data_IF_511338616832
#
_entry.id   IF_511338616832
#
_cell.length_a   1.000
_cell.length_b   1.000
_cell.length_c   1.000
_cell.angle_alpha   90.00
_cell.angle_beta   90.00
_cell.angle_gamma   90.00
#
_symmetry.space_group_name_H-M   'P 1'
#
loop_
_entity.id
_entity.type
_entity.pdbx_description
1 polymer ?
#
# COMPACT_ATOMS: atom_id res chain seq x y z
N UNK A 1 -43.78 24.74 -16.23
CA UNK A 1 -42.29 24.77 -16.39
C UNK A 1 -41.95 23.23 -16.22
N UNK A 2 -41.44 23.07 -17.52
CA UNK A 2 -41.28 21.38 -17.53
C UNK A 2 -39.83 21.66 -17.88
N UNK A 3 -38.92 21.41 -16.64
CA UNK A 3 -36.98 20.69 -17.33
C UNK A 3 -37.01 19.77 -17.52
N UNK A 4 -37.20 19.44 -18.76
CA UNK A 4 -37.06 17.51 -19.33
C UNK A 4 -35.64 17.47 -19.19
N UNK A 5 -34.87 17.48 -18.82
CA UNK A 5 -32.99 17.70 -18.80
C UNK A 5 -32.48 16.15 -19.52
N UNK A 6 -32.83 16.25 -20.79
CA UNK A 6 -32.45 14.57 -21.52
C UNK A 6 -30.61 15.12 -21.24
N UNK A 7 -30.21 14.62 -20.15
CA UNK A 7 -28.72 14.22 -20.18
C UNK A 7 -28.76 13.36 -21.26
N UNK A 8 -27.81 13.74 -22.35
CA UNK A 8 -27.39 12.72 -22.97
C UNK A 8 -26.39 11.90 -22.49
N UNK A 9 -27.03 10.43 -23.47
CA UNK A 9 -26.37 9.12 -23.19
C UNK A 9 -24.77 8.83 -23.20
N UNK A 10 -24.38 9.66 -24.11
CA UNK A 10 -22.94 9.27 -24.42
C UNK A 10 -21.69 10.08 -23.45
N UNK A 11 -21.94 11.09 -22.91
CA UNK A 11 -21.36 11.77 -21.68
C UNK A 11 -21.37 10.53 -20.45
N UNK A 12 -22.26 10.50 -19.91
CA UNK A 12 -22.05 8.82 -18.85
C UNK A 12 -21.11 7.89 -19.22
N UNK A 13 -21.34 6.98 -20.35
CA UNK A 13 -20.20 5.96 -20.67
C UNK A 13 -19.18 6.56 -20.94
N UNK A 14 -18.52 8.07 -21.37
CA UNK A 14 -17.15 8.41 -21.63
C UNK A 14 -16.79 8.46 -20.29
N UNK A 15 -17.54 8.75 -19.42
CA UNK A 15 -17.17 8.92 -17.53
C UNK A 15 -17.07 7.60 -17.16
N UNK A 16 -17.66 6.76 -17.49
CA UNK A 16 -18.07 5.50 -16.84
C UNK A 16 -16.16 4.35 -17.02
N UNK A 17 -16.28 4.67 -18.44
CA UNK A 17 -14.78 4.27 -19.02
C UNK A 17 -13.61 4.26 -18.10
N UNK A 18 -13.25 5.92 -17.87
CA UNK A 18 -12.15 6.56 -17.51
C UNK A 18 -12.03 6.49 -16.15
N UNK A 19 -13.46 6.41 -15.24
CA UNK A 19 -13.30 5.77 -13.97
C UNK A 19 -12.91 4.04 -14.01
N UNK A 20 -13.35 3.36 -14.42
CA UNK A 20 -12.74 2.03 -14.81
C UNK A 20 -11.10 1.67 -14.92
N UNK A 21 -10.59 2.59 -15.97
CA UNK A 21 -9.58 2.30 -16.26
C UNK A 21 -8.32 2.40 -15.06
N UNK A 22 -8.67 3.16 -13.76
CA UNK A 22 -7.70 3.46 -12.76
C UNK A 22 -8.08 1.90 -11.74
N UNK A 23 -9.36 1.40 -12.21
CA UNK A 23 -9.25 0.12 -10.83
C UNK A 23 -8.34 -1.12 -11.57
N UNK A 24 -7.88 -0.93 -12.69
CA UNK A 24 -7.01 -2.22 -13.11
C UNK A 24 -5.44 -1.89 -12.61
N UNK A 25 -4.51 -0.79 -12.41
CA UNK A 25 -3.27 -1.24 -12.17
C UNK A 25 -3.12 -1.73 -10.66
N UNK A 26 -3.30 -2.78 -10.01
CA UNK A 26 -3.16 -3.56 -9.36
C UNK A 26 -1.53 -3.23 -8.91
N UNK A 27 -1.37 -2.56 -7.94
CA UNK A 27 0.12 -2.14 -7.47
C UNK A 27 0.88 -3.49 -7.06
N UNK A 28 2.42 -3.44 -7.49
CA UNK A 28 2.61 -4.35 -7.67
C UNK A 28 2.97 -5.22 -6.03
N UNK A 29 2.86 -6.12 -5.82
CA UNK A 29 2.80 -7.09 -4.74
C UNK A 29 4.08 -6.05 -3.50
N UNK A 30 3.89 -4.71 -3.23
CA UNK A 30 4.64 -4.20 -2.10
C UNK A 30 3.82 -4.23 -1.06
N UNK A 31 3.17 -4.69 -0.82
CA UNK A 31 2.12 -4.74 0.47
C UNK A 31 1.84 -5.91 1.23
N UNK A 32 2.42 -5.81 2.56
CA UNK A 32 1.89 -6.94 3.85
C UNK A 32 2.78 -8.74 2.92
N UNK A 33 4.31 -7.94 2.42
CA UNK A 33 5.26 -9.46 2.04
C UNK A 33 5.18 -10.21 2.42
N UNK A 34 5.60 -9.95 3.65
CA UNK A 34 5.94 -10.72 5.18
C UNK A 34 5.50 -9.84 6.50
N UNK A 35 4.79 -10.56 7.25
CA UNK A 35 4.28 -10.08 8.41
C UNK A 35 4.16 -11.50 9.70
N UNK A 36 4.53 -11.06 10.90
CA UNK A 36 4.48 -11.08 11.90
C UNK A 36 2.66 -10.63 12.23
N UNK A 37 2.29 -11.78 13.66
CA UNK A 37 0.87 -11.74 13.86
C UNK A 37 0.97 -10.39 15.00
N UNK A 38 1.75 -9.87 15.43
CA UNK A 38 2.32 -8.51 16.66
C UNK A 38 1.83 -7.46 15.27
N UNK A 39 1.49 -7.46 13.82
CA UNK A 39 1.29 -6.57 12.99
C UNK A 39 3.04 -6.10 12.36
N UNK A 40 4.00 -6.42 12.61
CA UNK A 40 5.19 -6.21 12.24
C UNK A 40 5.24 -7.13 10.55
N UNK A 41 5.66 -5.72 9.93
CA UNK A 41 5.60 -6.45 8.74
C UNK A 41 6.91 -5.72 7.74
N UNK A 42 7.34 -6.63 6.51
CA UNK A 42 7.98 -6.42 5.45
C UNK A 42 6.75 -6.09 4.58
N UNK A 43 6.98 -4.60 3.81
CA UNK A 43 5.74 -4.44 2.86
C UNK A 43 6.75 -4.89 1.52
N UNK A 44 7.37 -4.85 1.24
CA UNK A 44 8.02 -5.18 0.10
C UNK A 44 9.32 -6.41 0.04
N UNK A 45 9.63 -7.11 -0.93
CA UNK A 45 10.29 -8.35 -1.56
C UNK A 45 11.25 -7.98 -1.09
N UNK A 46 12.41 -6.99 -1.03
CA UNK A 46 13.60 -6.29 -1.45
C UNK A 46 13.67 -5.87 -0.08
N UNK A 47 12.77 -5.84 1.03
CA UNK A 47 13.43 -5.44 2.02
C UNK A 47 14.68 -6.09 2.43
N UNK A 48 14.99 -7.55 2.77
CA UNK A 48 15.98 -7.93 3.04
C UNK A 48 17.58 -7.62 2.06
N UNK A 49 17.05 -6.88 1.09
CA UNK A 49 18.15 -7.03 -0.15
C UNK A 49 18.72 -5.23 0.69
N UNK A 50 17.76 -4.74 0.51
CA UNK A 50 18.15 -2.97 1.17
C UNK A 50 18.70 -3.24 2.96
N UNK A 51 18.19 -4.05 2.87
CA UNK A 51 18.72 -3.90 4.66
C UNK A 51 19.73 -4.25 4.38
N UNK A 52 20.38 -5.15 3.87
CA UNK A 52 21.95 -5.90 3.69
C UNK A 52 22.72 -5.04 3.14
N UNK A 53 22.19 -3.94 1.99
CA UNK A 53 23.34 -3.08 1.55
C UNK A 53 23.13 -1.64 2.65
N UNK A 54 22.68 -1.83 3.53
CA UNK A 54 22.58 -0.16 4.35
C UNK A 54 21.65 0.32 4.76
N UNK A 55 20.44 0.44 3.80
CA UNK A 55 19.40 1.24 3.82
C UNK A 55 18.74 1.09 4.94
N UNK A 56 18.80 0.48 6.46
CA UNK A 56 18.48 0.71 7.01
C UNK A 56 19.05 2.13 7.89
N UNK A 57 20.09 2.20 7.84
CA UNK A 57 20.79 3.48 8.51
C UNK A 57 20.67 4.72 7.21
N UNK A 58 21.26 4.13 5.75
CA UNK A 58 20.90 5.31 5.05
C UNK A 58 19.66 6.20 4.76
N UNK A 59 18.32 5.19 5.13
CA UNK A 59 16.85 5.37 4.44
C UNK A 59 16.32 4.94 5.77
N UNK A 60 16.37 5.36 6.77
CA UNK A 60 15.91 4.93 7.79
C UNK A 60 14.33 4.88 8.08
N UNK A 61 13.76 6.36 7.94
CA UNK A 61 12.28 7.09 7.80
C UNK A 61 11.47 5.63 6.74
N UNK A 62 11.97 5.56 5.40
CA UNK A 62 11.08 4.55 4.72
C UNK A 62 11.51 3.13 4.67
N UNK A 63 12.58 3.06 5.78
CA UNK A 63 13.08 1.20 5.88
C UNK A 63 12.21 1.33 7.03
N UNK A 64 11.46 1.84 7.98
CA UNK A 64 11.25 1.88 9.41
C UNK A 64 9.64 2.13 9.10
N UNK A 65 9.28 1.92 8.46
CA UNK A 65 7.78 1.97 7.46
C UNK A 65 7.32 1.06 6.74
N UNK A 66 8.29 0.71 5.82
CA UNK A 66 7.99 -0.49 4.95
C UNK A 66 8.80 -1.78 5.18
N UNK A 67 9.89 -1.56 6.44
CA UNK A 67 10.67 -3.24 6.23
C UNK A 67 10.90 -3.31 7.07
N UNK A 68 10.41 -3.60 8.50
CA UNK A 68 10.43 -3.09 10.05
C UNK A 68 11.24 -4.40 10.23
N UNK A 69 10.83 -5.77 9.69
CA UNK A 69 11.12 -6.83 9.97
C UNK A 69 12.60 -6.99 9.69
N UNK A 70 13.15 -6.42 8.80
CA UNK A 70 14.31 -6.13 8.08
C UNK A 70 15.36 -6.06 8.47
N UNK A 71 14.59 -4.40 9.01
CA UNK A 71 15.51 -3.52 10.08
C UNK A 71 15.06 -3.32 11.52
N UNK A 72 14.82 -4.55 12.15
CA UNK A 72 14.55 -4.73 13.24
C UNK A 72 13.79 -3.96 14.06
N UNK A 73 13.18 -3.32 13.87
CA UNK A 73 12.51 -2.36 14.47
C UNK A 73 10.82 -2.20 14.38
N UNK A 74 10.60 -3.64 14.43
CA UNK A 74 8.87 -4.15 15.69
C UNK A 74 9.19 -3.76 16.83
N UNK A 75 7.77 -3.78 17.26
CA UNK A 75 7.67 -3.04 18.38
C UNK A 75 7.87 -4.13 19.53
N UNK A 76 8.99 -4.80 20.18
CA UNK A 76 8.12 -5.76 21.55
C UNK A 76 6.48 -5.73 21.32
N UNK A 77 6.15 -7.33 21.76
CA UNK A 77 4.87 -7.23 22.11
C UNK A 77 4.50 -7.00 22.98
N UNK A 78 3.14 -5.83 23.47
CA UNK A 78 2.57 -4.62 24.12
C UNK A 78 2.21 -6.19 25.00
N UNK A 79 2.40 -6.56 26.09
CA UNK A 79 2.03 -7.90 27.27
C UNK A 79 0.82 -7.59 27.68
N UNK A 80 -0.06 -6.54 26.75
CA UNK A 80 -1.37 -6.77 27.42
C UNK A 80 -2.32 -6.96 26.49
N UNK A 81 -2.31 -8.14 25.55
CA UNK A 81 -3.19 -8.92 24.54
C UNK A 81 -3.52 -10.31 25.84
N UNK A 82 -4.11 -10.69 26.93
CA UNK A 82 -4.25 -11.67 27.13
C UNK A 82 -5.88 -11.96 27.48
#
# INVERSE_FOLDING_TARGET
MTVNRRITSSFILLLFVLHSVKSQLRPPVTSNFKCLNNGCCDQHEWCRFWASIGECRTNSDWMNNNCQLACNTCSAPNPSGK
#
